data_IF_387297054020
#
_entry.id   IF_387297054020
#
_cell.length_a   1.000
_cell.length_b   1.000
_cell.length_c   1.000
_cell.angle_alpha   90.00
_cell.angle_beta   90.00
_cell.angle_gamma   90.00
#
_symmetry.space_group_name_H-M   'P 1'
#
loop_
_entity.id
_entity.type
_entity.pdbx_description
1 polymer ?
#
# COMPACT_ATOMS: atom_id res chain seq x y z
N UNK A 1 -20.08 -22.65 13.04
CA UNK A 1 -19.98 -22.09 12.19
C UNK A 1 -20.62 -22.67 10.78
N UNK A 2 -21.51 -22.76 10.64
CA UNK A 2 -22.44 -23.35 9.31
C UNK A 2 -21.33 -23.19 8.19
N UNK A 3 -21.41 -24.52 7.64
CA UNK A 3 -20.09 -24.62 6.19
C UNK A 3 -19.93 -22.98 5.55
N UNK A 4 -21.26 -22.94 5.46
CA UNK A 4 -21.84 -21.84 4.20
C UNK A 4 -21.18 -20.73 4.92
N UNK A 5 -21.14 -20.27 5.78
CA UNK A 5 -20.60 -18.99 6.55
C UNK A 5 -18.96 -19.07 6.53
N UNK A 6 -18.62 -20.34 6.55
CA UNK A 6 -16.86 -20.57 6.80
C UNK A 6 -16.53 -20.21 5.12
N UNK A 7 -17.32 -20.79 4.52
CA UNK A 7 -16.99 -20.67 2.70
C UNK A 7 -17.10 -19.27 2.30
N UNK A 8 -18.00 -19.04 2.40
CA UNK A 8 -18.19 -17.17 2.34
C UNK A 8 -17.01 -16.25 2.71
N UNK A 9 -16.93 -16.30 4.00
CA UNK A 9 -15.58 -15.67 4.87
C UNK A 9 -14.47 -16.37 3.38
N UNK A 10 -14.07 -17.06 3.65
CA UNK A 10 -12.48 -17.60 3.06
C UNK A 10 -12.76 -16.77 1.49
N UNK A 11 -13.99 -17.07 0.95
CA UNK A 11 -14.16 -16.70 -0.17
C UNK A 11 -14.04 -14.96 -0.48
N UNK A 12 -14.41 -14.48 0.82
CA UNK A 12 -13.90 -13.08 0.88
C UNK A 12 -12.80 -12.78 1.02
N UNK A 13 -12.07 -13.15 2.07
CA UNK A 13 -10.61 -12.95 1.48
C UNK A 13 -9.74 -12.61 0.97
N UNK A 14 -10.05 -14.14 0.09
CA UNK A 14 -9.24 -14.16 -0.74
C UNK A 14 -9.43 -13.16 -2.44
N UNK A 15 -11.05 -13.01 -1.76
CA UNK A 15 -11.55 -11.80 -2.85
C UNK A 15 -10.64 -10.74 -2.77
N UNK A 16 -10.84 -9.84 -1.49
CA UNK A 16 -10.24 -8.85 -1.25
C UNK A 16 -8.64 -9.22 -1.29
N UNK A 17 -7.64 -10.11 -0.98
CA UNK A 17 -6.46 -10.47 -1.21
C UNK A 17 -6.24 -10.14 -2.42
N UNK A 18 -7.16 -10.68 -3.81
CA UNK A 18 -6.69 -10.47 -5.42
C UNK A 18 -6.96 -9.12 -5.62
N UNK A 19 -8.10 -8.08 -5.19
CA UNK A 19 -8.47 -6.96 -5.97
C UNK A 19 -7.88 -6.18 -5.14
N UNK A 20 -7.55 -6.07 -3.92
CA UNK A 20 -7.00 -5.07 -3.28
C UNK A 20 -5.25 -5.05 -3.88
N UNK A 21 -4.34 -5.23 -3.55
CA UNK A 21 -3.28 -4.87 -4.67
C UNK A 21 -3.53 -4.20 -6.05
N UNK A 22 -4.52 -4.84 -6.51
CA UNK A 22 -4.21 -4.20 -8.18
C UNK A 22 -5.34 -2.85 -8.21
N UNK A 23 -6.26 -2.66 -7.21
CA UNK A 23 -6.68 -1.17 -6.53
C UNK A 23 -6.27 -0.53 -6.09
N UNK A 24 -5.02 -0.59 -5.46
CA UNK A 24 -3.76 -0.16 -5.02
C UNK A 24 -2.95 0.48 -5.56
N UNK A 25 -2.33 -0.32 -6.60
CA UNK A 25 -1.55 -0.08 -8.20
C UNK A 25 -2.22 0.81 -8.98
N UNK A 26 -3.15 0.78 -9.38
CA UNK A 26 -4.24 1.71 -10.06
C UNK A 26 -3.96 3.06 -9.27
N UNK A 27 -4.41 3.33 -8.30
CA UNK A 27 -4.56 4.47 -7.59
C UNK A 27 -3.32 4.39 -7.21
N UNK A 28 -1.99 4.37 -6.87
CA UNK A 28 -1.03 4.84 -7.15
C UNK A 28 -0.20 5.53 -8.30
N UNK A 29 -0.35 4.34 -9.16
CA UNK A 29 -0.46 5.18 -10.83
C UNK A 29 -0.85 6.54 -10.88
N UNK A 30 -2.38 6.51 -10.57
CA UNK A 30 -2.99 8.00 -10.41
C UNK A 30 -2.22 9.13 -9.93
N UNK A 31 -2.02 8.63 -9.15
CA UNK A 31 -1.70 10.14 -7.67
C UNK A 31 -0.03 10.01 -8.07
N UNK A 32 0.66 9.24 -8.83
CA UNK A 32 2.21 9.73 -9.12
C UNK A 32 1.88 10.61 -10.74
N UNK A 33 0.84 10.05 -11.23
CA UNK A 33 0.70 11.19 -12.44
C UNK A 33 0.28 12.05 -12.39
N UNK A 34 -0.65 12.41 -11.73
CA UNK A 34 -0.89 13.42 -10.87
C UNK A 34 -0.43 14.51 -10.15
N UNK A 35 0.72 13.94 -9.28
CA UNK A 35 1.47 14.66 -8.19
C UNK A 35 2.88 15.42 -9.80
N UNK A 36 3.15 14.42 -10.53
CA UNK A 36 4.32 14.53 -11.76
C UNK A 36 3.57 15.60 -12.10
N UNK A 37 2.31 15.98 -12.75
CA UNK A 37 1.97 16.79 -13.73
C UNK A 37 1.93 17.97 -13.08
N UNK A 38 1.31 18.11 -11.36
CA UNK A 38 1.13 19.39 -10.90
C UNK A 38 2.57 20.05 -10.82
N UNK A 39 3.38 19.00 -10.37
CA UNK A 39 4.70 19.90 -9.91
C UNK A 39 5.64 20.42 -11.57
N UNK A 40 5.30 19.45 -12.75
CA UNK A 40 5.76 20.79 -13.36
C UNK A 40 4.94 22.08 -13.75
N UNK A 41 3.77 21.94 -13.87
CA UNK A 41 2.95 23.43 -13.81
C UNK A 41 3.56 23.80 -12.64
N UNK A 42 3.39 23.69 -11.36
CA UNK A 42 4.18 24.60 -10.42
C UNK A 42 5.44 25.06 -11.04
N UNK A 43 6.32 24.12 -11.49
CA UNK A 43 7.71 24.99 -11.66
C UNK A 43 7.85 25.70 -12.53
N UNK A 44 6.62 25.44 -13.66
CA UNK A 44 6.58 26.54 -14.82
C UNK A 44 6.73 27.92 -14.01
N UNK A 45 5.43 27.80 -13.10
CA UNK A 45 4.81 28.52 -12.79
C UNK A 45 6.07 29.78 -12.01
N UNK A 46 6.77 28.95 -11.54
CA UNK A 46 7.81 29.68 -10.66
C UNK A 46 8.94 29.90 -12.00
N UNK A 47 9.20 30.19 -12.47
CA UNK A 47 10.27 29.90 -14.00
C UNK A 47 9.25 31.60 -14.46
N UNK A 48 8.17 31.62 -14.46
CA UNK A 48 7.42 32.58 -15.05
C UNK A 48 7.98 33.89 -14.36
N UNK A 49 7.57 33.85 -12.59
CA UNK A 49 8.01 34.87 -11.74
C UNK A 49 9.03 34.96 -11.87
N UNK A 50 10.09 34.31 -11.73
CA UNK A 50 11.93 34.32 -12.17
C UNK A 50 12.02 35.61 -13.33
N UNK A 51 11.11 35.50 -14.48
CA UNK A 51 11.05 35.91 -15.51
C UNK A 51 10.69 37.56 -15.06
N UNK A 52 9.12 37.42 -14.64
CA UNK A 52 8.85 38.59 -14.00
C UNK A 52 9.81 39.62 -13.04
N UNK A 53 10.29 38.74 -12.60
CA UNK A 53 11.19 39.62 -11.13
C UNK A 53 12.05 40.26 -12.14
N UNK A 54 12.53 39.28 -12.84
CA UNK A 54 13.86 40.01 -14.07
C UNK A 54 13.33 40.90 -15.06
N UNK A 55 12.20 41.13 -15.09
CA UNK A 55 12.05 42.55 -16.32
C UNK A 55 11.85 43.51 -15.38
N UNK A 56 11.05 43.60 -14.22
CA UNK A 56 11.13 44.56 -13.14
C UNK A 56 12.25 44.77 -12.26
N UNK A 57 12.91 43.88 -12.35
CA UNK A 57 14.78 44.51 -11.79
C UNK A 57 15.36 45.32 -12.91
N UNK A 58 15.45 44.82 -14.44
CA UNK A 58 15.62 45.72 -15.25
C UNK A 58 15.35 47.02 -15.02
N UNK A 59 14.34 46.84 -15.23
CA UNK A 59 13.51 48.52 -14.81
C UNK A 59 13.73 49.32 -14.04
N UNK A 60 13.80 48.92 -12.99
CA UNK A 60 14.45 49.28 -11.77
C UNK A 60 15.68 49.97 -11.83
N UNK A 61 16.57 49.08 -12.25
CA UNK A 61 18.03 49.81 -12.70
C UNK A 61 18.30 50.70 -13.69
N UNK A 62 17.74 50.85 -14.49
CA UNK A 62 17.37 51.43 -15.89
C UNK A 62 16.92 52.93 -14.79
N UNK A 63 15.89 53.17 -14.50
CA UNK A 63 15.21 53.82 -13.86
C UNK A 63 16.40 54.68 -12.75
N UNK A 64 16.82 53.76 -11.90
CA UNK A 64 17.81 54.62 -11.00
C UNK A 64 19.40 55.20 -11.58
N UNK A 65 19.76 54.23 -12.94
CA UNK A 65 20.86 54.89 -13.45
C UNK A 65 20.13 56.27 -14.25
N UNK A 66 19.03 56.52 -14.83
CA UNK A 66 18.49 57.71 -15.24
C UNK A 66 18.22 58.72 -13.98
N UNK A 67 18.41 58.28 -13.66
CA UNK A 67 18.06 59.85 -12.38
C UNK A 67 19.02 60.63 -11.64
N UNK A 68 20.57 59.24 -11.90
CA UNK A 68 21.57 60.04 -12.10
C UNK A 68 22.21 61.09 -12.97
N UNK A 69 21.21 61.71 -13.89
CA UNK A 69 21.41 62.29 -15.22
C UNK A 69 21.36 63.94 -14.39
N UNK A 70 21.96 64.85 -14.78
CA UNK A 70 22.47 66.12 -14.23
C UNK A 70 22.38 66.99 -15.55
N UNK A 71 22.30 66.57 -16.71
CA UNK A 71 22.48 67.48 -17.58
C UNK A 71 20.78 68.57 -18.07
N UNK A 72 20.84 69.30 -18.94
CA UNK A 72 19.77 69.88 -19.42
C UNK A 72 18.93 68.76 -19.86
N UNK A 73 17.33 68.79 -19.44
CA UNK A 73 16.48 68.38 -19.94
C UNK A 73 15.94 67.63 -21.18
N UNK A 74 15.72 66.98 -21.93
CA UNK A 74 15.16 67.27 -23.09
C UNK A 74 16.40 67.21 -24.25
N UNK A 75 17.68 67.81 -23.99
CA UNK A 75 18.61 67.88 -24.95
C UNK A 75 18.90 66.75 -25.39
N UNK A 76 20.54 66.98 -26.67
CA UNK A 76 20.25 66.02 -27.82
C UNK A 76 21.11 65.08 -26.44
N UNK A 77 22.02 65.04 -25.70
CA UNK A 77 22.80 64.60 -24.75
C UNK A 77 21.64 63.85 -23.74
N UNK A 78 20.95 64.04 -23.29
CA UNK A 78 19.70 63.18 -22.41
C UNK A 78 18.93 62.57 -22.97
N UNK A 79 18.78 63.08 -24.73
CA UNK A 79 18.13 62.38 -25.70
C UNK A 79 18.90 60.90 -25.94
N UNK A 80 20.21 61.18 -25.79
CA UNK A 80 21.19 59.78 -26.07
C UNK A 80 21.29 58.73 -24.60
N UNK A 81 21.41 59.47 -23.53
CA UNK A 81 20.97 58.84 -22.07
C UNK A 81 20.08 57.74 -22.43
N UNK A 82 18.50 58.40 -22.48
CA UNK A 82 17.42 57.55 -22.79
C UNK A 82 17.66 56.67 -23.69
N UNK A 83 17.92 56.61 -25.20
CA UNK A 83 18.33 55.65 -25.67
C UNK A 83 19.42 55.00 -25.52
N UNK A 84 20.66 55.07 -24.65
CA UNK A 84 21.92 54.47 -24.58
C UNK A 84 21.14 53.17 -23.55
N UNK A 85 20.24 53.72 -22.40
CA UNK A 85 19.39 53.10 -21.56
C UNK A 85 18.12 51.69 -22.43
N UNK A 86 17.30 52.22 -23.44
CA UNK A 86 16.54 51.28 -24.29
C UNK A 86 17.62 50.51 -24.87
N UNK A 87 18.59 50.84 -25.07
CA UNK A 87 19.35 49.45 -25.84
C UNK A 87 20.21 48.57 -24.94
N UNK A 88 20.60 49.56 -23.83
CA UNK A 88 21.44 48.53 -22.79
C UNK A 88 20.25 47.76 -21.98
N UNK A 89 19.40 48.08 -21.69
CA UNK A 89 18.39 47.05 -21.34
C UNK A 89 17.57 46.45 -21.87
N UNK A 90 17.59 45.08 -21.63
CA UNK A 90 16.89 44.43 -23.03
C UNK A 90 14.99 44.48 -22.99
N UNK A 91 14.64 44.58 -21.42
CA UNK A 91 13.08 44.93 -21.47
C UNK A 91 12.63 46.06 -21.67
N UNK A 92 13.42 46.84 -21.98
CA UNK A 92 13.21 48.75 -21.80
C UNK A 92 12.98 48.84 -23.12
N UNK A 93 12.11 49.02 -23.18
CA UNK A 93 11.69 49.45 -24.68
C UNK A 93 11.71 51.22 -25.33
N UNK A 94 10.96 51.64 -24.53
CA UNK A 94 10.97 52.82 -24.20
C UNK A 94 11.38 54.01 -23.06
N UNK A 95 12.16 54.68 -22.94
CA UNK A 95 12.20 55.81 -22.00
C UNK A 95 11.43 56.84 -22.25
N UNK A 96 10.46 56.88 -21.07
CA UNK A 96 9.64 58.48 -21.26
C UNK A 96 10.62 59.78 -20.09
N UNK A 97 10.88 60.86 -20.15
CA UNK A 97 10.85 61.80 -19.11
C UNK A 97 9.81 62.63 -18.75
N UNK A 98 9.07 63.04 -18.00
CA UNK A 98 7.94 63.62 -16.97
C UNK A 98 8.64 64.85 -16.32
N UNK A 99 7.95 66.00 -17.00
CA UNK A 99 7.72 67.15 -15.92
C UNK A 99 6.84 67.25 -14.73
N UNK A 100 6.81 67.16 -13.89
CA UNK A 100 5.13 66.59 -12.96
C UNK A 100 4.54 65.27 -13.56
N UNK A 101 2.90 65.68 -14.50
CA UNK A 101 2.82 64.74 -14.81
C UNK A 101 2.85 64.64 -16.42
N UNK A 102 3.83 65.46 -16.84
CA UNK A 102 3.26 65.76 -18.47
C UNK A 102 4.60 64.94 -19.31
N UNK A 103 4.48 64.47 -20.32
CA UNK A 103 5.56 63.63 -20.88
C UNK A 103 6.12 64.84 -21.50
N UNK A 104 7.49 65.09 -21.46
CA UNK A 104 8.37 66.08 -22.77
C UNK A 104 9.12 65.56 -23.36
N UNK A 105 9.69 64.64 -23.62
CA UNK A 105 10.43 64.08 -24.72
C UNK A 105 10.74 62.58 -23.94
N UNK A 106 10.86 61.37 -24.87
CA UNK A 106 11.06 59.96 -25.08
C UNK A 106 12.20 59.54 -25.81
N UNK A 107 12.86 58.24 -25.67
CA UNK A 107 13.97 57.94 -26.54
C UNK A 107 13.51 57.56 -27.92
N UNK A 108 12.39 57.85 -28.13
CA UNK A 108 11.62 57.53 -29.24
C UNK A 108 11.92 58.55 -30.11
N UNK A 109 11.04 59.96 -29.21
CA UNK A 109 10.25 60.53 -30.16
C UNK A 109 10.90 62.65 -29.26
N UNK A 110 11.22 63.14 -29.79
CA UNK A 110 11.55 64.68 -29.91
C UNK A 110 10.14 65.13 -28.95
N UNK A 111 9.46 65.13 -29.37
CA UNK A 111 7.94 66.17 -28.79
C UNK A 111 7.38 64.99 -28.64
N UNK A 112 6.77 64.50 -27.16
CA UNK A 112 5.87 63.71 -26.87
C UNK A 112 4.53 64.32 -26.53
N UNK A 113 2.98 63.66 -26.45
CA UNK A 113 2.44 64.29 -26.37
C UNK A 113 1.72 65.27 -25.07
N UNK A 114 0.86 66.28 -25.56
CA UNK A 114 0.89 67.17 -24.73
C UNK A 114 0.02 66.90 -23.28
N UNK A 115 -0.50 65.62 -23.22
CA UNK A 115 -1.58 65.22 -22.12
C UNK A 115 -0.85 64.48 -21.18
N UNK A 116 -1.88 64.77 -20.02
CA UNK A 116 -0.97 64.39 -18.66
C UNK A 116 -0.96 63.40 -18.81
N UNK A 117 0.41 62.32 -17.92
CA UNK A 117 0.27 60.73 -18.10
C UNK A 117 -0.30 60.50 -16.85
N UNK A 118 -1.07 59.28 -16.71
CA UNK A 118 -2.19 58.67 -16.32
C UNK A 118 -1.96 58.53 -14.56
N UNK A 119 -2.45 58.60 -13.54
CA UNK A 119 -2.26 58.41 -12.23
C UNK A 119 -1.68 57.01 -12.36
N UNK A 120 -0.82 56.83 -11.09
CA UNK A 120 -0.03 55.09 -11.22
C UNK A 120 -1.06 54.10 -10.71
N UNK A 121 -1.43 53.41 -11.32
CA UNK A 121 -2.22 52.32 -10.90
C UNK A 121 -2.04 51.50 -9.31
N UNK A 122 -0.44 51.52 -8.95
CA UNK A 122 0.24 51.21 -7.69
C UNK A 122 1.58 51.66 -7.09
N UNK A 123 1.65 52.01 -6.46
CA UNK A 123 3.11 52.19 -6.07
C UNK A 123 4.03 50.84 -5.24
N UNK A 124 5.19 50.55 -5.60
CA UNK A 124 5.80 49.91 -5.39
C UNK A 124 6.35 49.83 -3.30
N UNK A 125 6.81 49.08 -2.97
CA UNK A 125 7.36 48.98 -1.22
C UNK A 125 8.51 50.48 -1.81
N UNK A 126 9.79 50.21 -2.48
CA UNK A 126 10.57 50.48 -2.74
C UNK A 126 10.61 52.50 -3.64
N UNK A 127 9.12 52.75 -3.74
CA UNK A 127 8.63 53.75 -4.13
C UNK A 127 8.25 54.01 -5.79
N UNK A 128 8.63 52.68 -6.53
CA UNK A 128 8.41 52.91 -8.01
C UNK A 128 7.05 52.88 -8.29
N UNK A 129 6.65 53.70 -9.07
CA UNK A 129 5.38 53.45 -10.07
C UNK A 129 4.95 52.65 -11.63
N UNK A 130 3.92 51.80 -10.47
CA UNK A 130 3.83 51.17 -12.03
C UNK A 130 2.31 51.74 -12.26
N UNK A 131 2.34 51.43 -13.91
CA UNK A 131 1.36 51.27 -14.96
C UNK A 131 1.07 50.40 -15.54
N UNK A 132 -0.59 49.63 -15.46
CA UNK A 132 -0.75 48.27 -16.36
C UNK A 132 -1.98 48.97 -17.46
N UNK A 133 -1.17 48.89 -18.35
CA UNK A 133 -2.22 50.15 -19.27
C UNK A 133 -2.91 48.89 -20.21
N UNK A 134 -3.83 49.29 -20.55
CA UNK A 134 -4.94 49.02 -21.58
C UNK A 134 -4.25 49.56 -22.82
N UNK A 135 -4.85 49.08 -23.85
CA UNK A 135 -4.84 49.80 -25.60
C UNK A 135 -4.10 51.21 -25.72
N UNK A 136 -5.55 52.09 -24.80
CA UNK A 136 -6.17 53.10 -25.18
C UNK A 136 -5.23 54.66 -23.80
N UNK A 137 -4.74 54.27 -23.05
CA UNK A 137 -4.98 54.78 -21.90
C UNK A 137 -3.69 55.82 -22.47
N UNK A 138 -2.72 55.68 -23.25
CA UNK A 138 -1.77 56.60 -23.09
C UNK A 138 -1.20 56.31 -24.43
N UNK A 139 -2.10 56.24 -25.47
CA UNK A 139 -2.08 56.69 -27.22
C UNK A 139 -1.41 55.84 -27.95
N UNK A 140 -0.97 54.73 -26.82
CA UNK A 140 0.05 53.51 -27.26
C UNK A 140 -1.06 53.01 -28.63
N UNK A 141 -0.39 52.34 -29.55
CA UNK A 141 -1.05 51.44 -30.27
C UNK A 141 -1.16 49.58 -29.97
N UNK A 142 0.13 49.74 -28.50
CA UNK A 142 -0.19 48.05 -27.53
C UNK A 142 -0.38 48.69 -26.54
N UNK A 143 -0.53 47.54 -25.77
CA UNK A 143 -1.15 46.96 -24.28
C UNK A 143 0.58 46.95 -23.64
N UNK A 144 1.10 48.01 -23.04
CA UNK A 144 2.18 48.26 -22.70
C UNK A 144 2.55 48.13 -21.07
N UNK A 145 3.46 48.13 -20.18
CA UNK A 145 3.74 47.91 -18.96
C UNK A 145 4.50 49.23 -18.33
N UNK A 146 4.02 50.03 -17.62
CA UNK A 146 5.15 51.54 -17.52
C UNK A 146 5.95 50.97 -16.30
N UNK A 147 6.66 51.34 -15.69
CA UNK A 147 7.43 51.15 -14.44
C UNK A 147 8.29 52.93 -14.48
N UNK A 148 7.86 53.31 -13.39
CA UNK A 148 8.81 54.71 -12.98
C UNK A 148 9.07 55.41 -11.76
N UNK A 149 9.70 56.80 -11.91
CA UNK A 149 10.21 57.45 -10.60
C UNK A 149 9.22 58.58 -10.46
N UNK A 150 9.85 59.89 -9.93
CA UNK A 150 9.00 60.87 -10.40
C UNK A 150 9.13 61.50 -12.11
N UNK A 151 10.36 61.40 -12.40
CA UNK A 151 10.89 62.24 -13.87
C UNK A 151 10.80 61.07 -15.06
N UNK A 152 11.10 59.73 -14.59
CA UNK A 152 11.27 58.97 -15.87
C UNK A 152 10.36 57.87 -15.64
N UNK A 153 9.92 57.36 -16.57
CA UNK A 153 9.27 55.84 -16.97
C UNK A 153 9.28 55.12 -17.84
N UNK A 154 9.90 53.65 -17.68
CA UNK A 154 10.65 52.63 -18.77
C UNK A 154 9.32 52.22 -19.01
N UNK A 155 9.13 51.73 -20.85
CA UNK A 155 7.74 50.64 -20.79
C UNK A 155 8.17 50.04 -21.35
N UNK A 156 7.63 49.02 -21.15
CA UNK A 156 8.08 47.37 -21.23
C UNK A 156 7.14 46.41 -22.14
N UNK A 157 7.17 45.67 -22.89
CA UNK A 157 6.56 44.93 -23.91
C UNK A 157 5.58 43.61 -22.58
N UNK A 158 4.10 43.85 -22.33
CA UNK A 158 3.95 42.66 -21.32
C UNK A 158 4.15 41.44 -21.74
N UNK A 159 4.56 41.14 -23.03
CA UNK A 159 5.33 39.54 -23.73
C UNK A 159 6.15 39.66 -22.98
N UNK A 160 6.80 40.34 -22.63
CA UNK A 160 8.06 39.93 -21.83
C UNK A 160 8.32 39.29 -20.82
N UNK A 161 6.94 39.78 -20.12
CA UNK A 161 7.03 38.86 -18.65
C UNK A 161 7.05 37.66 -18.80
N UNK A 162 6.17 36.87 -20.16
CA UNK A 162 5.45 35.64 -20.20
C UNK A 162 5.90 34.83 -21.24
N UNK A 163 7.48 35.57 -21.58
CA UNK A 163 8.24 34.87 -22.97
C UNK A 163 9.28 33.91 -22.16
N UNK A 164 8.46 32.71 -22.16
CA UNK A 164 9.25 31.55 -20.95
C UNK A 164 9.07 30.65 -22.01
N UNK A 165 9.86 29.78 -22.22
CA UNK A 165 9.78 28.52 -22.99
C UNK A 165 9.54 26.99 -22.00
N UNK A 166 8.10 26.62 -22.69
CA UNK A 166 8.18 25.19 -21.58
C UNK A 166 9.23 23.90 -22.28
N UNK A 167 9.71 23.68 -21.32
CA UNK A 167 10.50 22.26 -21.40
C UNK A 167 9.81 21.00 -21.38
N UNK A 168 8.60 20.82 -21.46
CA UNK A 168 7.89 19.54 -21.20
C UNK A 168 7.57 19.64 -22.74
N UNK A 169 6.81 18.21 -23.19
CA UNK A 169 6.31 17.82 -24.48
C UNK A 169 4.86 18.42 -24.50
N UNK A 170 4.19 19.14 -23.47
CA UNK A 170 3.27 19.84 -23.60
C UNK A 170 3.16 21.29 -23.87
N UNK A 171 2.03 21.88 -24.39
CA UNK A 171 1.81 23.59 -24.01
C UNK A 171 1.45 24.01 -22.89
N UNK A 172 2.29 24.56 -22.06
CA UNK A 172 1.51 25.08 -21.04
C UNK A 172 1.35 26.70 -21.23
N UNK A 173 -0.32 26.81 -21.29
CA UNK A 173 -0.45 28.26 -21.20
C UNK A 173 -0.46 29.21 -19.99
N UNK A 174 0.09 30.47 -20.33
CA UNK A 174 0.36 32.05 -19.31
C UNK A 174 -0.23 33.10 -19.88
N UNK A 175 -1.19 33.20 -18.25
CA UNK A 175 -1.52 34.82 -18.51
C UNK A 175 -1.39 35.25 -16.98
N UNK A 176 -0.69 36.63 -17.67
CA UNK A 176 -0.62 38.03 -16.41
C UNK A 176 -1.74 38.72 -16.46
N UNK A 177 -2.37 38.56 -14.92
CA UNK A 177 -3.83 39.18 -14.65
C UNK A 177 -3.41 40.44 -13.69
N UNK A 178 -3.84 41.37 -13.53
CA UNK A 178 -3.98 42.47 -12.46
C UNK A 178 -4.88 41.59 -11.47
N UNK A 179 -4.50 41.77 -10.62
CA UNK A 179 -4.98 40.97 -9.20
C UNK A 179 -6.44 41.32 -8.77
N UNK A 180 -6.34 42.86 -8.93
CA UNK A 180 -7.23 43.66 -8.45
C UNK A 180 -8.41 44.15 -9.60
N UNK A 181 -7.90 44.30 -11.00
CA UNK A 181 -8.83 44.81 -11.82
C UNK A 181 -9.06 43.52 -12.86
N UNK A 182 -8.23 42.12 -12.56
CA UNK A 182 -9.08 41.24 -13.66
C UNK A 182 -8.67 41.29 -14.80
N UNK A 183 -7.76 42.65 -15.24
CA UNK A 183 -7.65 42.69 -16.29
C UNK A 183 -6.27 41.64 -17.15
N UNK A 184 -6.52 41.63 -18.03
CA UNK A 184 -5.81 40.58 -18.70
C UNK A 184 -4.54 41.53 -19.45
N UNK A 185 -3.27 41.39 -18.86
CA UNK A 185 -2.16 42.36 -19.66
C UNK A 185 -1.62 41.68 -20.54
N UNK A 186 -0.84 40.58 -20.23
CA UNK A 186 -0.68 39.47 -21.45
C UNK A 186 -1.18 38.32 -21.14
N UNK A 187 -0.73 37.34 -22.14
CA UNK A 187 -1.22 35.98 -22.47
C UNK A 187 -0.81 35.20 -23.30
N UNK A 188 -0.37 34.12 -23.24
CA UNK A 188 0.27 33.25 -24.89
C UNK A 188 -0.90 32.74 -25.52
N UNK A 189 -1.97 32.47 -25.01
CA UNK A 189 -3.39 32.29 -25.58
C UNK A 189 -4.70 33.13 -25.00
N UNK A 190 -5.44 33.57 -25.74
CA UNK A 190 -6.96 34.26 -25.22
C UNK A 190 -7.80 33.04 -23.98
N UNK A 191 -7.79 34.20 -23.22
CA UNK A 191 -8.25 33.38 -21.65
C UNK A 191 -9.68 33.43 -21.74
N UNK A 192 -10.54 32.65 -21.94
CA UNK A 192 -12.17 32.83 -21.77
C UNK A 192 -12.85 33.60 -20.51
N UNK A 193 -13.25 34.99 -20.54
CA UNK A 193 -13.73 35.59 -19.69
C UNK A 193 -14.31 34.81 -18.15
N UNK A 194 -15.32 33.79 -18.97
CA UNK A 194 -16.21 32.82 -17.75
C UNK A 194 -15.07 32.15 -17.16
N UNK A 195 -14.32 31.15 -17.73
CA UNK A 195 -13.27 30.71 -16.96
C UNK A 195 -12.31 31.79 -15.76
N UNK A 196 -12.19 33.06 -16.44
CA UNK A 196 -11.11 33.50 -15.22
C UNK A 196 -12.01 33.92 -13.72
N UNK A 197 -13.69 34.55 -14.01
CA UNK A 197 -14.38 34.84 -13.24
C UNK A 197 -14.34 33.29 -12.30
N UNK A 198 -13.91 32.45 -12.80
CA UNK A 198 -14.27 30.51 -11.82
C UNK A 198 -12.42 30.97 -10.73
N UNK A 199 -11.40 31.43 -11.19
CA UNK A 199 -10.12 31.58 -10.69
C UNK A 199 -10.22 32.40 -9.54
N UNK A 200 -9.77 32.46 -8.14
CA UNK A 200 -9.24 33.54 -7.38
C UNK A 200 -7.78 33.79 -7.87
N UNK A 201 -7.69 35.34 -7.92
CA UNK A 201 -6.65 35.78 -8.00
C UNK A 201 -5.68 36.29 -6.90
N UNK A 202 -6.12 36.31 -5.92
CA UNK A 202 -5.99 36.98 -4.56
C UNK A 202 -5.32 35.90 -3.59
N UNK A 203 -5.78 34.69 -3.77
CA UNK A 203 -4.84 33.12 -2.95
C UNK A 203 -4.53 32.55 -4.45
N UNK A 204 -3.13 31.81 -4.18
CA UNK A 204 -2.27 31.09 -4.68
C UNK A 204 -3.00 29.65 -4.85
N UNK A 205 -3.64 28.88 -5.87
CA UNK A 205 -4.86 27.85 -5.83
C UNK A 205 -4.65 27.08 -6.91
N UNK A 206 -4.89 25.48 -6.90
CA UNK A 206 -4.43 24.53 -8.09
C UNK A 206 -6.56 24.42 -8.19
N UNK A 207 -6.74 24.25 -9.70
CA UNK A 207 -7.62 23.76 -9.74
C UNK A 207 -7.77 23.02 -11.44
N UNK A 208 -9.15 22.29 -10.97
CA UNK A 208 -9.52 21.50 -12.75
C UNK A 208 -10.61 21.88 -12.77
N UNK A 209 -10.54 23.03 -13.73
CA UNK A 209 -11.66 23.35 -14.39
C UNK A 209 -11.70 23.55 -16.27
N UNK A 210 -12.54 22.64 -16.75
CA UNK A 210 -13.27 22.79 -18.20
C UNK A 210 -12.06 21.52 -19.00
N UNK A 211 -11.75 20.46 -17.73
CA UNK A 211 -11.03 19.36 -18.60
C UNK A 211 -9.17 20.05 -18.58
N UNK A 212 -8.97 20.80 -18.12
CA UNK A 212 -7.44 22.08 -17.69
C UNK A 212 -7.23 22.07 -16.60
N UNK A 213 -6.40 21.96 -15.59
CA UNK A 213 -5.37 22.27 -14.53
C UNK A 213 -4.85 23.27 -15.01
N UNK A 214 -5.14 24.35 -14.03
CA UNK A 214 -5.31 25.88 -13.74
C UNK A 214 -4.35 25.66 -12.42
N UNK A 215 -3.02 26.81 -12.28
CA UNK A 215 -2.47 27.06 -11.38
C UNK A 215 -1.93 28.67 -10.88
N UNK A 216 -2.27 29.37 -10.42
CA UNK A 216 -2.32 30.71 -9.80
C UNK A 216 -1.40 31.11 -8.93
N UNK A 217 -0.45 32.06 -9.12
CA UNK A 217 0.60 32.50 -8.34
C UNK A 217 1.18 34.04 -8.15
N UNK A 218 0.26 34.74 -7.02
CA UNK A 218 0.95 35.63 -7.10
C UNK A 218 2.26 36.82 -7.01
N UNK A 219 2.20 37.96 -8.08
CA UNK A 219 3.02 39.13 -7.82
C UNK A 219 3.27 39.93 -7.13
N UNK A 220 2.82 40.14 -5.69
CA UNK A 220 2.61 41.27 -4.68
C UNK A 220 3.13 42.55 -5.16
N UNK A 221 4.31 42.66 -5.54
CA UNK A 221 5.36 44.06 -5.64
C UNK A 221 4.52 44.56 -6.90
N UNK A 222 4.36 44.00 -8.28
CA UNK A 222 3.45 44.22 -9.26
C UNK A 222 2.06 44.45 -9.08
N UNK A 223 1.18 44.22 -8.22
CA UNK A 223 0.03 43.96 -8.29
C UNK A 223 -0.51 43.20 -9.21
N UNK A 224 0.11 41.61 -9.66
CA UNK A 224 -0.26 40.81 -10.76
C UNK A 224 -0.61 39.53 -10.22
N UNK A 225 -1.26 38.74 -11.06
CA UNK A 225 -2.12 37.05 -10.79
C UNK A 225 -1.31 36.79 -11.72
N UNK A 226 -0.11 35.70 -11.90
CA UNK A 226 0.14 34.88 -12.75
C UNK A 226 -0.66 33.53 -13.08
N UNK A 227 -1.21 33.36 -13.83
CA UNK A 227 -2.07 32.24 -14.42
C UNK A 227 -1.57 31.01 -15.30
N UNK A 228 -0.82 30.18 -15.32
CA UNK A 228 -0.92 28.86 -15.95
C UNK A 228 -1.78 27.90 -16.19
N UNK A 229 -1.98 27.37 -17.53
CA UNK A 229 -2.81 26.55 -17.42
C UNK A 229 -2.54 25.36 -18.79
N UNK A 230 -3.05 24.26 -18.06
CA UNK A 230 -2.67 22.99 -19.16
C UNK A 230 -3.77 22.04 -19.40
N UNK A 231 -3.96 21.30 -20.47
CA UNK A 231 -4.92 20.19 -21.01
C UNK A 231 -4.36 18.89 -19.97
N UNK A 232 -5.29 18.31 -19.59
CA UNK A 232 -5.27 16.97 -19.17
C UNK A 232 -5.22 16.15 -19.58
N UNK A 233 -5.13 16.04 -20.94
CA UNK A 233 -4.35 15.03 -21.91
C UNK A 233 -3.34 14.53 -21.58
N UNK A 234 -2.53 15.33 -21.12
CA UNK A 234 -0.38 14.84 -20.65
C UNK A 234 -0.89 14.01 -19.20
N UNK A 235 -1.65 14.38 -18.47
CA UNK A 235 -2.12 13.57 -17.41
C UNK A 235 -2.26 12.27 -17.35
N UNK A 236 -3.78 12.22 -18.42
CA UNK A 236 -4.04 11.07 -18.87
C UNK A 236 -3.03 9.66 -19.43
N UNK A 237 -2.15 10.52 -20.61
CA UNK A 237 -0.97 9.59 -21.45
C UNK A 237 0.24 9.05 -20.44
N UNK A 238 0.30 9.88 -18.92
CA UNK A 238 1.65 9.42 -18.46
C UNK A 238 0.34 8.18 -17.07
N UNK A 239 -0.69 8.66 -16.73
CA UNK A 239 -1.37 7.80 -16.26
C UNK A 239 -1.47 6.30 -16.51
N UNK A 240 -1.81 6.36 -18.02
CA UNK A 240 -1.80 4.87 -19.07
C UNK A 240 -0.30 4.32 -19.15
N UNK A 241 0.71 5.34 -19.30
CA UNK A 241 2.31 4.78 -19.08
C UNK A 241 2.18 3.94 -18.09
N UNK A 242 2.19 4.35 -16.66
CA UNK A 242 2.23 3.98 -14.99
C UNK A 242 1.36 2.92 -14.98
N UNK A 243 0.10 3.04 -15.83
CA UNK A 243 -0.77 1.42 -15.50
C UNK A 243 -0.24 0.28 -15.87
N UNK A 244 1.39 0.25 -16.92
CA UNK A 244 1.77 -0.55 -17.59
C UNK A 244 2.90 -1.11 -16.80
N UNK A 245 3.09 -0.84 -16.24
CA UNK A 245 3.99 -0.86 -14.71
C UNK A 245 3.34 -1.25 -13.55
N UNK A 246 2.83 -0.31 -12.96
CA UNK A 246 1.85 -0.53 -12.06
C UNK A 246 1.02 -1.90 -11.67
N UNK A 247 0.38 -2.35 -12.97
CA UNK A 247 -0.55 -3.25 -13.13
C UNK A 247 -0.13 -4.90 -12.26
N UNK A 248 0.86 -4.68 -13.64
CA UNK A 248 1.70 -5.85 -13.29
C UNK A 248 2.43 -6.30 -12.10
N UNK A 249 2.89 -5.37 -11.21
CA UNK A 249 3.51 -4.86 -9.78
C UNK A 249 1.94 -5.57 -9.21
N UNK A 250 1.17 -5.44 -9.13
CA UNK A 250 -0.25 -5.17 -8.39
C UNK A 250 -0.85 -6.54 -8.74
N UNK A 251 -0.70 -7.08 -9.70
CA UNK A 251 -1.09 -8.53 -10.34
C UNK A 251 -0.03 -9.73 -9.62
N UNK A 252 1.31 -9.63 -9.48
CA UNK A 252 2.02 -10.18 -9.30
C UNK A 252 1.94 -10.65 -7.25
N UNK A 253 1.68 -9.33 -7.19
CA UNK A 253 1.71 -9.09 -5.43
C UNK A 253 0.43 -9.71 -5.07
N UNK A 254 -0.77 -9.92 -5.54
CA UNK A 254 -1.77 -10.71 -5.97
C UNK A 254 -2.13 -11.98 -5.47
N UNK A 255 -1.08 -12.59 -7.02
CA UNK A 255 -0.63 -14.32 -7.03
C UNK A 255 0.22 -14.71 -5.56
N UNK A 256 1.40 -13.51 -5.25
CA UNK A 256 1.75 -14.46 -4.03
C UNK A 256 1.19 -14.41 -2.85
N UNK A 257 0.11 -13.67 -2.79
CA UNK A 257 -0.86 -13.52 -1.09
C UNK A 257 -1.91 -14.53 -1.83
N UNK A 258 -2.16 -14.93 -2.89
CA UNK A 258 -3.46 -15.69 -3.29
C UNK A 258 -2.70 -17.30 -2.43
N UNK A 259 -1.64 -17.34 -3.34
CA UNK A 259 -0.41 -19.01 -3.02
C UNK A 259 -0.38 -19.38 -1.49
N UNK A 260 0.09 -17.98 -0.69
CA UNK A 260 0.32 -18.23 0.42
C UNK A 260 -0.89 -18.14 1.42
N UNK A 261 -1.85 -17.76 1.04
CA UNK A 261 -3.34 -18.03 2.00
C UNK A 261 -4.13 -19.61 0.92
N UNK A 262 -3.99 -20.17 -0.19
CA UNK A 262 -4.17 -21.42 -0.56
C UNK A 262 -3.36 -22.17 0.25
N UNK A 263 -1.88 -22.38 0.35
CA UNK A 263 -1.13 -23.14 0.99
C UNK A 263 -1.12 -23.34 2.29
N UNK A 264 -1.73 -21.82 2.80
CA UNK A 264 -2.08 -21.49 4.78
C UNK A 264 -2.93 -22.33 4.84
N UNK A 265 -4.40 -22.56 3.70
CA UNK A 265 -5.80 -22.76 3.62
C UNK A 265 -5.32 -24.48 3.82
N UNK A 266 -5.14 -25.31 2.39
CA UNK A 266 -4.54 -26.34 2.57
C UNK A 266 -3.64 -27.51 3.80
N UNK A 267 -2.64 -26.08 4.20
CA UNK A 267 -2.47 -26.83 5.91
C UNK A 267 -3.36 -27.51 7.29
N UNK A 268 -4.46 -26.28 7.32
CA UNK A 268 -4.92 -26.23 7.84
C UNK A 268 -6.06 -27.66 8.04
N UNK A 269 -6.12 -27.98 6.50
CA UNK A 269 -7.37 -29.12 6.08
C UNK A 269 -6.58 -30.32 5.89
N UNK A 270 -5.48 -30.25 6.20
CA UNK A 270 -4.31 -31.67 5.82
C UNK A 270 -4.73 -32.80 7.10
N UNK A 271 -5.01 -34.28 7.05
CA UNK A 271 -5.27 -35.14 7.99
C UNK A 271 -3.94 -35.52 8.93
N UNK A 272 -3.33 -35.13 8.72
CA UNK A 272 -2.38 -35.01 9.60
C UNK A 272 -2.44 -34.14 11.09
N UNK A 273 -2.86 -32.52 10.73
CA UNK A 273 -3.21 -31.88 11.34
C UNK A 273 -4.85 -32.26 12.34
N UNK A 274 -5.62 -32.86 11.86
CA UNK A 274 -6.80 -32.97 12.00
C UNK A 274 -6.49 -34.20 13.30
N UNK A 275 -6.03 -35.01 12.91
CA UNK A 275 -5.28 -36.15 14.23
C UNK A 275 -4.45 -35.47 15.24
N UNK A 276 -3.73 -34.60 14.94
CA UNK A 276 -3.05 -33.95 15.72
C UNK A 276 -3.56 -33.31 16.86
N UNK A 277 -4.77 -32.71 16.09
CA UNK A 277 -5.78 -31.88 17.15
C UNK A 277 -6.29 -32.58 17.75
N UNK A 278 -6.99 -34.13 17.19
CA UNK A 278 -8.27 -34.77 17.87
C UNK A 278 -7.22 -35.83 19.21
N UNK A 279 -5.60 -36.15 18.78
CA UNK A 279 -5.09 -36.36 19.96
C UNK A 279 -5.04 -35.79 21.04
N UNK A 280 -4.55 -34.27 20.95
CA UNK A 280 -4.96 -33.37 21.51
C UNK A 280 -5.77 -32.79 22.44
N UNK A 281 -6.76 -32.66 21.48
CA UNK A 281 -8.42 -32.51 22.27
C UNK A 281 -9.04 -34.03 22.85
N UNK A 282 -8.30 -35.19 23.10
CA UNK A 282 -8.67 -36.17 23.71
C UNK A 282 -9.90 -36.72 22.96
N UNK A 283 -10.31 -36.28 21.62
CA UNK A 283 -11.11 -36.93 20.65
C UNK A 283 -11.43 -38.45 20.61
N UNK A 284 -10.05 -39.69 21.43
CA UNK A 284 -10.19 -40.67 21.55
C UNK A 284 -11.07 -41.11 21.98
N UNK A 285 -11.71 -42.23 22.35
CA UNK A 285 -12.79 -42.59 23.11
C UNK A 285 -12.51 -44.03 23.06
N UNK A 286 -12.80 -45.13 24.67
CA UNK A 286 -12.78 -46.30 23.98
C UNK A 286 -13.60 -47.03 24.51
N UNK A 287 -14.09 -48.08 23.47
CA UNK A 287 -15.43 -49.08 23.62
C UNK A 287 -14.63 -50.63 24.05
N UNK A 288 -15.34 -50.89 24.75
CA UNK A 288 -15.09 -52.28 25.56
C UNK A 288 -15.59 -53.48 25.07
N UNK A 289 -15.18 -54.76 24.56
CA UNK A 289 -15.92 -55.28 23.66
C UNK A 289 -15.37 -56.80 25.27
N UNK A 290 -16.43 -57.12 25.47
CA UNK A 290 -16.71 -58.50 26.31
C UNK A 290 -15.52 -59.66 26.16
N UNK A 291 -14.52 -60.59 26.91
CA UNK A 291 -14.26 -61.32 26.54
C UNK A 291 -14.78 -62.41 27.57
N UNK A 292 -15.22 -63.60 27.02
CA UNK A 292 -15.75 -64.45 27.77
C UNK A 292 -15.68 -65.81 27.61
N UNK A 293 -15.65 -66.76 28.95
CA UNK A 293 -14.97 -67.91 28.92
C UNK A 293 -15.71 -69.01 27.99
N UNK A 294 -15.51 -69.90 27.22
CA UNK A 294 -16.47 -70.58 26.12
C UNK A 294 -16.98 -71.77 27.14
N UNK A 295 -16.44 -72.23 28.29
CA UNK A 295 -16.80 -73.11 29.18
C UNK A 295 -18.31 -72.65 30.19
N UNK A 296 -18.51 -71.39 30.78
CA UNK A 296 -19.74 -70.84 31.51
C UNK A 296 -19.62 -69.76 31.20
N UNK A 297 -19.56 -69.41 30.48
CA UNK A 297 -20.13 -67.68 29.60
C UNK A 297 -19.70 -66.42 30.40
N UNK A 298 -18.72 -66.79 31.46
CA UNK A 298 -18.61 -65.63 32.97
C UNK A 298 -17.38 -64.71 32.02
N UNK A 299 -17.63 -63.55 31.98
CA UNK A 299 -16.55 -62.53 31.49
C UNK A 299 -15.15 -62.44 32.59
N UNK A 300 -14.23 -62.48 32.15
CA UNK A 300 -12.95 -62.93 32.20
C UNK A 300 -12.02 -61.91 31.60
N UNK A 301 -12.45 -60.82 30.82
CA UNK A 301 -11.89 -59.21 30.66
C UNK A 301 -13.00 -58.45 29.87
N UNK A 302 -12.29 -57.86 28.83
CA UNK A 302 -12.14 -57.02 27.62
C UNK A 302 -11.48 -56.71 27.13
N UNK A 303 -11.95 -56.28 25.77
CA UNK A 303 -10.89 -55.76 24.62
C UNK A 303 -11.26 -53.81 24.52
N UNK A 304 -10.41 -53.58 24.73
CA UNK A 304 -9.92 -51.94 24.24
C UNK A 304 -9.94 -51.44 22.73
N UNK A 305 -11.15 -51.06 21.94
CA UNK A 305 -11.34 -50.53 21.05
C UNK A 305 -11.13 -49.32 20.83
N UNK A 306 -10.41 -48.68 20.50
CA UNK A 306 -10.54 -46.82 20.51
C UNK A 306 -11.12 -46.67 18.96
N UNK A 307 -12.25 -45.73 19.22
CA UNK A 307 -12.82 -44.56 18.39
C UNK A 307 -12.19 -43.32 18.05
N UNK A 308 -12.77 -43.02 17.23
CA UNK A 308 -12.16 -41.22 17.17
C UNK A 308 -13.59 -40.62 16.95
N UNK A 309 -13.93 -40.15 17.92
CA UNK A 309 -14.98 -39.36 17.73
C UNK A 309 -15.28 -37.53 16.67
N UNK A 310 -16.17 -37.84 15.86
CA UNK A 310 -16.31 -36.82 15.20
C UNK A 310 -17.05 -35.75 15.53
N UNK A 311 -16.67 -34.64 14.96
CA UNK A 311 -18.04 -32.83 15.47
C UNK A 311 -19.42 -33.26 15.00
N UNK A 312 -19.46 -34.20 14.54
CA UNK A 312 -21.39 -34.35 14.47
C UNK A 312 -21.44 -35.99 15.25
N UNK A 313 -20.45 -35.96 16.09
CA UNK A 313 -21.00 -36.68 17.37
C UNK A 313 -20.72 -38.45 16.66
N UNK A 314 -20.70 -38.44 15.41
CA UNK A 314 -20.14 -39.94 14.81
C UNK A 314 -19.00 -40.76 15.29
N UNK A 315 -18.64 -42.12 15.15
CA UNK A 315 -17.12 -42.25 15.25
C UNK A 315 -16.45 -43.06 14.17
N UNK A 316 -15.33 -42.93 14.03
CA UNK A 316 -14.38 -43.47 12.77
C UNK A 316 -13.83 -44.84 13.88
N UNK A 317 -14.29 -45.63 13.00
CA UNK A 317 -13.16 -47.17 13.37
C UNK A 317 -11.85 -47.48 13.24
N UNK A 318 -10.73 -48.08 13.99
CA UNK A 318 -9.62 -48.02 13.83
C UNK A 318 -8.94 -48.11 12.93
N UNK A 319 -9.52 -48.82 11.82
CA UNK A 319 -8.78 -49.14 10.52
C UNK A 319 -9.06 -48.14 9.70
N UNK A 320 -9.59 -47.07 10.03
CA UNK A 320 -9.87 -45.65 9.50
C UNK A 320 -8.65 -44.95 9.61
N UNK A 321 -8.40 -44.63 11.07
CA UNK A 321 -7.32 -43.27 11.60
C UNK A 321 -6.21 -44.13 11.93
N UNK A 322 -6.06 -45.32 12.36
CA UNK A 322 -4.95 -46.53 12.53
C UNK A 322 -3.92 -45.97 11.14
N UNK A 323 -3.90 -46.10 10.25
CA UNK A 323 -3.39 -45.99 8.96
C UNK A 323 -2.40 -44.40 8.50
N UNK A 324 -3.57 -43.75 8.81
CA UNK A 324 -3.21 -42.08 8.82
C UNK A 324 -2.35 -42.35 10.38
N UNK A 325 -2.36 -42.42 11.50
CA UNK A 325 -1.84 -42.28 12.31
C UNK A 325 -0.12 -42.84 12.37
N UNK A 326 0.04 -43.79 11.43
CA UNK A 326 1.27 -44.37 11.05
C UNK A 326 1.86 -43.85 10.18
N UNK A 327 1.34 -43.34 9.00
CA UNK A 327 1.85 -42.53 7.96
C UNK A 327 2.45 -41.13 8.27
N UNK A 328 1.66 -40.77 9.53
CA UNK A 328 2.12 -39.61 10.06
C UNK A 328 2.64 -39.50 11.06
N UNK A 329 3.29 -40.51 11.74
CA UNK A 329 4.13 -40.53 12.38
C UNK A 329 3.93 -40.51 13.83
N UNK A 330 2.49 -40.37 13.91
CA UNK A 330 1.84 -40.10 15.17
C UNK A 330 1.45 -41.08 16.23
N UNK A 331 1.31 -42.73 15.40
CA UNK A 331 1.27 -43.85 16.38
C UNK A 331 1.74 -43.62 17.90
N UNK A 332 3.23 -43.47 18.36
CA UNK A 332 3.26 -43.31 19.82
C UNK A 332 2.80 -42.45 20.49
N UNK A 333 2.40 -40.98 19.87
CA UNK A 333 1.13 -40.31 20.86
C UNK A 333 -0.10 -40.82 20.83
N UNK A 334 -0.67 -41.64 20.15
CA UNK A 334 -1.94 -42.09 19.74
C UNK A 334 -2.02 -43.13 20.54
N UNK A 335 -0.59 -43.97 20.61
CA UNK A 335 -0.67 -45.49 21.93
C UNK A 335 -0.72 -44.76 22.98
N UNK A 336 0.04 -43.86 23.50
CA UNK A 336 0.06 -43.17 24.79
C UNK A 336 -1.33 -42.83 25.35
N UNK A 337 -2.37 -42.13 24.30
CA UNK A 337 -3.53 -41.62 24.81
C UNK A 337 -4.49 -42.76 24.85
N UNK A 338 -4.46 -43.61 23.90
CA UNK A 338 -5.28 -45.02 24.26
C UNK A 338 -5.10 -45.70 25.45
N UNK A 339 -3.58 -45.61 26.06
CA UNK A 339 -3.07 -46.48 27.32
C UNK A 339 -3.52 -45.60 28.46
N UNK A 340 -3.24 -44.28 28.54
CA UNK A 340 -3.58 -43.46 29.37
C UNK A 340 -5.66 -43.34 29.31
N UNK A 341 -6.03 -43.59 28.34
CA UNK A 341 -7.64 -43.60 28.34
C UNK A 341 -8.48 -45.28 29.34
N UNK A 342 -7.32 -45.91 28.88
CA UNK A 342 -8.05 -47.61 29.18
C UNK A 342 -7.35 -47.18 30.90
N UNK A 343 -6.60 -46.93 31.09
CA UNK A 343 -6.40 -46.97 32.74
C UNK A 343 -7.16 -45.40 33.35
N UNK A 344 -7.57 -44.58 33.11
CA UNK A 344 -8.69 -43.75 33.79
C UNK A 344 -9.97 -44.31 33.55
N UNK A 345 -10.33 -45.46 32.18
CA UNK A 345 -11.77 -46.08 32.37
C UNK A 345 -12.17 -47.19 32.96
N UNK A 346 -11.17 -48.03 32.99
CA UNK A 346 -11.18 -49.10 33.37
C UNK A 346 -10.47 -49.75 34.78
N UNK A 347 -9.38 -48.29 34.58
CA UNK A 347 -9.25 -48.74 36.13
C UNK A 347 -9.79 -48.86 37.33
N UNK A 348 -10.91 -48.20 37.91
CA UNK A 348 -11.76 -48.56 39.42
C UNK A 348 -12.10 -49.91 39.21
N UNK A 349 -12.62 -50.14 38.08
CA UNK A 349 -13.11 -51.45 37.58
C UNK A 349 -12.06 -52.61 38.19
N UNK A 350 -10.91 -52.57 37.26
CA UNK A 350 -9.90 -53.54 38.05
C UNK A 350 -9.66 -53.61 39.10
N UNK A 351 -9.25 -52.77 39.67
CA UNK A 351 -9.04 -52.05 41.07
C UNK A 351 -10.15 -53.36 41.79
N UNK A 352 -11.58 -53.29 41.77
CA UNK A 352 -12.02 -54.23 42.29
C UNK A 352 -12.26 -55.93 42.33
N UNK A 353 -11.65 -56.20 40.53
CA UNK A 353 -11.96 -57.14 40.28
C UNK A 353 -10.77 -57.65 39.94
N UNK A 354 -9.51 -58.81 41.00
CA UNK A 354 -8.14 -58.54 40.60
C UNK A 354 -8.34 -60.13 39.64
N UNK A 355 -9.30 -60.53 39.38
CA UNK A 355 -8.93 -62.01 38.16
C UNK A 355 -10.08 -61.49 37.03
N UNK A 356 -9.87 -59.87 36.93
CA UNK A 356 -10.45 -59.87 35.23
C UNK A 356 -9.36 -58.73 34.59
N UNK A 357 -8.99 -58.98 33.45
CA UNK A 357 -8.17 -58.05 32.66
C UNK A 357 -8.48 -57.09 31.61
N UNK A 358 -8.21 -56.19 30.82
CA UNK A 358 -8.24 -55.66 29.84
C UNK A 358 -7.19 -55.78 28.81
N UNK A 359 -7.42 -56.31 27.62
CA UNK A 359 -6.99 -56.25 26.38
C UNK A 359 -6.66 -54.68 25.36
N UNK A 360 -5.13 -54.51 25.38
CA UNK A 360 -5.34 -52.98 24.23
C UNK A 360 -4.21 -53.95 22.99
N UNK A 361 -4.55 -53.46 21.75
CA UNK A 361 -4.24 -53.50 20.81
C UNK A 361 -2.64 -52.41 20.61
N UNK A 362 -1.77 -53.13 20.52
CA UNK A 362 -0.12 -52.45 20.00
C UNK A 362 -0.21 -52.54 18.52
N UNK A 363 0.18 -51.52 17.65
CA UNK A 363 0.93 -51.63 16.21
C UNK A 363 2.77 -51.44 16.80
N UNK A 364 3.26 -52.27 15.79
CA UNK A 364 4.69 -53.24 15.71
C UNK A 364 5.86 -51.89 15.82
N UNK A 365 5.16 -50.17 15.76
CA UNK A 365 6.03 -49.23 15.57
C UNK A 365 5.74 -49.05 17.38
N UNK A 366 5.08 -49.59 18.25
CA UNK A 366 5.00 -49.24 19.31
C UNK A 366 5.99 -50.28 20.40
N UNK A 367 6.50 -50.95 19.93
CA UNK A 367 7.37 -52.39 19.93
C UNK A 367 8.73 -51.76 19.78
N UNK A 368 9.22 -51.03 19.04
CA UNK A 368 10.48 -50.33 19.00
C UNK A 368 11.27 -49.58 19.78
N UNK A 369 10.51 -49.38 20.77
CA UNK A 369 11.14 -48.46 21.99
C UNK A 369 11.16 -48.98 23.22
N UNK A 370 11.96 -48.72 24.26
CA UNK A 370 11.60 -49.15 25.63
C UNK A 370 10.48 -47.96 26.94
N UNK A 371 9.78 -47.13 26.12
CA UNK A 371 9.27 -46.45 26.73
C UNK A 371 7.67 -46.86 27.22
N UNK A 372 7.52 -47.72 26.50
CA UNK A 372 6.15 -48.58 26.77
C UNK A 372 6.15 -48.96 27.94
N UNK A 373 6.73 -50.11 28.12
CA UNK A 373 7.28 -51.01 29.43
C UNK A 373 7.17 -50.04 30.73
N UNK A 374 8.15 -48.60 30.24
CA UNK A 374 7.98 -47.60 31.47
C UNK A 374 6.61 -47.03 31.76
N UNK A 375 6.11 -47.43 30.78
CA UNK A 375 5.17 -46.09 30.76
C UNK A 375 4.08 -46.92 31.75
N UNK A 376 3.48 -48.07 30.71
CA UNK A 376 2.44 -48.92 31.37
C UNK A 376 2.86 -49.19 33.13
N UNK A 377 4.45 -49.29 33.43
CA UNK A 377 4.70 -49.82 35.34
C UNK A 377 4.40 -48.54 35.43
N UNK A 378 4.46 -47.50 35.26
CA UNK A 378 3.99 -46.40 35.98
C UNK A 378 2.77 -46.06 36.19
N UNK A 379 1.89 -46.20 35.22
CA UNK A 379 0.22 -45.96 35.08
C UNK A 379 0.08 -47.58 35.89
N UNK A 380 0.31 -48.28 36.58
CA UNK A 380 -0.01 -49.50 36.69
C UNK A 380 0.28 -49.44 38.19
N UNK A 381 1.14 -48.42 38.39
CA UNK A 381 1.79 -47.94 39.74
C UNK A 381 0.76 -47.27 40.54
N UNK A 382 0.17 -46.05 39.63
CA UNK A 382 -0.28 -44.69 39.44
C UNK A 382 -1.96 -45.65 40.05
N UNK A 383 -2.50 -46.33 39.41
CA UNK A 383 -3.68 -46.87 39.29
C UNK A 383 -4.23 -48.38 40.62
N UNK A 384 -2.76 -48.83 41.11
CA UNK A 384 -2.95 -49.61 41.96
C UNK A 384 -3.70 -51.03 41.49
N UNK A 385 -2.80 -51.15 39.78
CA UNK A 385 -3.72 -52.44 38.99
C UNK A 385 -2.00 -53.63 38.51
N UNK A 386 -2.50 -54.62 39.25
CA UNK A 386 -1.51 -55.57 38.76
C UNK A 386 -1.20 -55.68 37.04
N UNK A 387 -0.19 -55.64 37.19
CA UNK A 387 0.55 -55.67 35.44
C UNK A 387 -0.27 -56.76 34.87
N UNK A 388 -0.57 -57.98 35.06
CA UNK A 388 -1.63 -59.25 34.46
C UNK A 388 -2.91 -58.89 34.23
N UNK A 389 -3.42 -58.02 35.09
CA UNK A 389 -4.99 -57.13 34.32
C UNK A 389 -4.78 -56.60 33.06
N UNK A 390 -3.32 -56.06 32.30
CA UNK A 390 -3.49 -55.43 30.88
C UNK A 390 -3.11 -56.45 30.07
N UNK A 391 -3.59 -56.88 29.52
CA UNK A 391 -2.97 -58.27 28.33
C UNK A 391 -2.65 -56.85 27.05
N UNK A 392 -1.93 -57.36 26.45
CA UNK A 392 -1.27 -56.25 25.14
C UNK A 392 -1.71 -57.44 24.06
N UNK A 393 -2.09 -56.76 23.23
CA UNK A 393 -2.30 -57.78 21.86
C UNK A 393 -1.60 -56.98 20.57
N UNK A 394 -0.80 -57.63 19.92
CA UNK A 394 0.30 -57.50 18.80
C UNK A 394 -0.34 -58.90 18.07
N UNK A 395 -0.29 -57.93 16.46
CA UNK A 395 -0.91 -58.45 15.24
C UNK A 395 0.72 -59.67 14.46
N UNK A 396 0.34 -60.78 14.41
CA UNK A 396 1.54 -61.22 13.52
C UNK A 396 2.40 -60.97 13.04
N UNK A 397 2.23 -59.81 11.79
CA UNK A 397 2.64 -58.91 11.16
C UNK A 397 3.83 -58.05 11.99
N UNK A 398 3.40 -57.29 13.64
CA UNK A 398 4.23 -57.13 14.46
C UNK A 398 5.53 -57.98 14.71
N UNK A 399 5.89 -59.10 14.84
CA UNK A 399 6.82 -60.21 15.06
C UNK A 399 7.27 -60.09 13.63
N UNK A 400 7.96 -59.50 12.66
CA UNK A 400 8.36 -59.41 11.53
C UNK A 400 9.70 -59.16 11.49
N UNK A 401 10.59 -58.30 12.26
CA UNK A 401 11.94 -57.94 12.53
C UNK A 401 11.64 -58.34 14.43
N UNK A 402 12.18 -59.61 14.72
CA UNK A 402 12.01 -60.23 15.96
C UNK A 402 13.58 -59.33 16.68
N UNK A 403 14.47 -58.68 16.20
CA UNK A 403 15.66 -58.49 16.72
C UNK A 403 15.11 -57.21 17.10
N UNK A 404 14.25 -56.38 17.02
CA UNK A 404 13.79 -54.80 17.24
C UNK A 404 12.65 -54.65 18.48
N UNK A 405 12.04 -55.95 17.93
CA UNK A 405 10.79 -56.08 19.10
C UNK A 405 10.94 -56.86 20.35
N UNK A 406 11.57 -57.71 20.32
CA UNK A 406 12.09 -59.01 21.75
C UNK A 406 12.20 -57.84 22.74
N UNK A 407 13.21 -57.38 22.84
CA UNK A 407 13.45 -56.34 24.15
C UNK A 407 12.41 -55.92 24.91
N UNK A 408 11.19 -55.24 23.76
CA UNK A 408 10.31 -54.68 24.58
C UNK A 408 9.55 -55.27 25.00
N UNK A 409 9.07 -56.78 24.50
CA UNK A 409 8.25 -57.58 24.39
C UNK A 409 8.82 -58.40 26.02
N UNK A 410 10.00 -58.81 25.98
CA UNK A 410 10.70 -59.20 26.97
C UNK A 410 10.94 -58.64 28.33
N UNK A 411 10.86 -57.14 28.02
CA UNK A 411 10.40 -56.33 29.17
C UNK A 411 8.77 -56.27 29.86
N UNK A 412 7.81 -56.35 28.80
CA UNK A 412 6.56 -56.39 29.06
C UNK A 412 6.43 -57.36 29.89
N UNK A 413 6.56 -58.79 29.20
CA UNK A 413 6.76 -59.98 30.13
C UNK A 413 7.47 -60.11 31.45
N UNK A 414 8.47 -59.63 32.06
CA UNK A 414 9.23 -59.62 32.68
C UNK A 414 8.58 -58.39 34.18
N UNK A 415 7.53 -57.31 33.53
CA UNK A 415 6.72 -56.91 34.52
C UNK A 415 5.54 -57.59 34.56
N UNK A 416 5.16 -58.22 33.89
CA UNK A 416 3.68 -59.65 34.67
C UNK A 416 2.49 -59.33 33.53
N UNK A 417 2.92 -58.47 31.91
CA UNK A 417 1.81 -58.34 31.09
C UNK A 417 1.87 -59.44 30.73
N UNK A 418 0.72 -59.99 30.09
CA UNK A 418 -0.07 -61.02 28.99
C UNK A 418 0.52 -60.30 27.38
N UNK A 419 0.87 -61.30 27.24
CA UNK A 419 1.33 -60.62 25.35
C UNK A 419 0.48 -61.38 24.73
N UNK A 420 -0.17 -61.14 24.00
CA UNK A 420 -1.41 -62.21 22.75
C UNK A 420 -1.27 -61.30 21.32
N UNK A 421 -1.27 -62.78 20.69
CA UNK A 421 -0.81 -62.81 19.36
C UNK A 421 -2.64 -63.09 18.74
N UNK A 422 -2.46 -61.60 17.78
CA UNK A 422 -4.02 -61.48 17.28
C UNK A 422 -3.49 -61.52 15.56
N UNK A 423 -4.90 -61.66 14.95
CA UNK A 423 -4.72 -62.38 13.33
C UNK A 423 -4.14 -64.03 13.01
N UNK A 424 -3.54 -64.33 13.92
CA UNK A 424 -2.91 -66.14 13.97
C UNK A 424 -3.38 -66.36 12.89
N UNK A 425 -2.49 -66.79 11.66
CA UNK A 425 -2.30 -67.46 10.58
C UNK A 425 -3.09 -66.60 9.52
N UNK A 426 -2.93 -64.87 9.22
CA UNK A 426 -3.69 -64.33 8.18
C UNK A 426 -2.34 -64.07 7.58
N UNK A 427 -0.82 -64.48 7.74
CA UNK A 427 -0.09 -64.25 7.55
C UNK A 427 1.48 -64.91 7.57
N UNK A 428 2.33 -64.92 7.66
CA UNK A 428 3.58 -65.69 8.08
C UNK A 428 3.87 -66.27 9.16
N UNK A 429 3.11 -67.30 9.08
CA UNK A 429 3.45 -68.45 9.73
C UNK A 429 4.15 -69.70 9.44
N UNK A 430 5.38 -69.41 9.25
CA UNK A 430 6.21 -70.35 8.79
C UNK A 430 7.82 -70.91 9.82
#
# INVERSE_FOLDING_TARGET
MTNRRLVSLITGILLFAVLLPVALSVWLAHRQAEESFMNELNTFSALVKMRADRVVSQGKTALRQLETYDGISCSQDHLLAMRRISYTFRYVQEVIYLEGTVPLCSSLERNSSSAPFPAPQRVTKDGFRAWLTSHNDLGLTRAMVGLGTRRYIVITDPLSFIDVLSYGPWPINIALVGTNSGRVIASSRTLDPDMLKQIDLHTPTQKLIGGEAWNTLQEPELGVTIITWASLTPLRESWHRLLIIWVPVGLLLSLVLAFFLLRMLRRLESPQHRMQDAIRAREIEMFYQPIVTLADGKIVGAEALARWRQADGSFLAPDTFIPLAEQTGLMPQLTKVIIEKVFEDMGPWLQKNPDLHVSINLEPSDLLTLTLPAQLQQLSNDWHISPSQIALEVTEHGFADPTTCMPTITALRAAGHAIYIDDFGTGYSS
#
